data_IF_978350986421
#
_entry.id   IF_978350986421
#
_cell.length_a   1.000
_cell.length_b   1.000
_cell.length_c   1.000
_cell.angle_alpha   90.00
_cell.angle_beta   90.00
_cell.angle_gamma   90.00
#
_symmetry.space_group_name_H-M   'P 1'
#
loop_
_entity.id
_entity.type
_entity.pdbx_description
1 polymer ?
#
# COMPACT_ATOMS: atom_id res chain seq x y z
N UNK A 1 0.02 -39.53 -2.07
CA UNK A 1 -0.13 -39.37 -3.30
C UNK A 1 1.20 -39.28 -4.15
N UNK A 2 1.11 -39.36 -5.33
CA UNK A 2 1.73 -40.19 -6.27
C UNK A 2 2.49 -38.67 -7.16
N UNK A 3 3.91 -39.20 -7.81
CA UNK A 3 4.14 -37.41 -8.42
C UNK A 3 3.22 -37.13 -9.42
N UNK A 4 2.50 -38.37 -10.22
CA UNK A 4 1.26 -37.45 -11.56
C UNK A 4 0.09 -37.36 -11.00
N UNK A 5 -0.08 -37.68 -9.25
CA UNK A 5 -1.52 -36.66 -8.79
C UNK A 5 -1.19 -35.37 -8.59
N UNK A 6 0.22 -34.90 -8.11
CA UNK A 6 0.38 -33.37 -8.15
C UNK A 6 0.98 -32.55 -9.03
N UNK A 7 1.47 -33.36 -10.37
CA UNK A 7 1.16 -32.73 -11.91
C UNK A 7 -0.58 -32.34 -12.28
N UNK A 8 -1.24 -33.55 -12.30
CA UNK A 8 -2.43 -33.25 -12.43
C UNK A 8 -2.96 -31.98 -11.41
N UNK A 9 -2.67 -31.72 -10.11
CA UNK A 9 -3.76 -31.03 -9.38
C UNK A 9 -2.78 -29.56 -9.72
N UNK A 10 -1.28 -29.46 -10.33
CA UNK A 10 -0.53 -27.92 -10.92
C UNK A 10 -1.31 -27.60 -11.72
N UNK A 11 -1.95 -28.59 -13.03
CA UNK A 11 -2.26 -27.91 -14.46
C UNK A 11 -3.98 -27.57 -13.88
N UNK A 12 -4.66 -27.73 -12.88
CA UNK A 12 -6.21 -27.67 -12.65
C UNK A 12 -6.17 -26.34 -11.91
N UNK A 13 -4.96 -26.04 -10.95
CA UNK A 13 -4.70 -25.23 -10.17
C UNK A 13 -4.12 -24.13 -11.33
N UNK A 14 -3.35 -24.04 -12.33
CA UNK A 14 -2.66 -22.84 -13.16
C UNK A 14 -3.95 -22.48 -14.33
N UNK A 15 -4.71 -23.79 -14.63
CA UNK A 15 -6.02 -23.34 -15.34
C UNK A 15 -7.04 -22.17 -14.54
N UNK A 16 -7.41 -22.85 -13.72
CA UNK A 16 -8.09 -21.64 -12.44
C UNK A 16 -7.41 -20.34 -11.72
N UNK A 17 -6.37 -20.49 -11.88
CA UNK A 17 -5.28 -19.10 -11.58
C UNK A 17 -5.56 -18.57 -13.15
N UNK A 18 -5.67 -19.24 -14.63
CA UNK A 18 -5.18 -17.99 -15.24
C UNK A 18 -6.73 -17.05 -15.46
N UNK A 19 -7.84 -18.30 -15.08
CA UNK A 19 -9.46 -17.66 -14.72
C UNK A 19 -9.50 -16.47 -13.80
N UNK A 20 -8.87 -16.51 -12.72
CA UNK A 20 -9.13 -15.53 -11.77
C UNK A 20 -7.91 -14.59 -12.31
N UNK A 21 -7.07 -14.27 -13.23
CA UNK A 21 -6.36 -13.52 -13.87
C UNK A 21 -6.77 -12.73 -14.92
N UNK A 22 -7.87 -13.72 -15.49
CA UNK A 22 -8.56 -12.78 -16.86
C UNK A 22 -9.63 -11.42 -15.93
N UNK A 23 -10.23 -12.62 -14.85
CA UNK A 23 -11.37 -11.69 -14.07
C UNK A 23 -11.07 -10.20 -13.86
N UNK A 24 -9.94 -10.67 -13.02
CA UNK A 24 -9.07 -9.48 -12.16
C UNK A 24 -8.68 -8.68 -12.92
N UNK A 25 -7.82 -8.71 -14.04
CA UNK A 25 -7.74 -7.56 -15.54
C UNK A 25 -9.05 -7.60 -16.38
N UNK A 26 -9.89 -7.92 -15.72
CA UNK A 26 -11.44 -7.19 -16.64
C UNK A 26 -11.86 -6.45 -15.85
N UNK A 27 -11.99 -6.50 -14.14
CA UNK A 27 -12.32 -5.51 -13.40
C UNK A 27 -11.04 -4.43 -13.34
N UNK A 28 -10.00 -4.08 -13.79
CA UNK A 28 -9.13 -3.57 -13.43
C UNK A 28 -9.17 -2.67 -14.63
N UNK A 29 -9.96 -3.32 -15.82
CA UNK A 29 -10.22 -1.89 -17.21
C UNK A 29 -11.14 -1.52 -16.72
N UNK A 30 -11.94 -1.92 -15.92
CA UNK A 30 -13.39 -0.91 -15.82
C UNK A 30 -13.27 -0.66 -14.75
N UNK A 31 -12.52 -0.50 -13.54
CA UNK A 31 -12.35 0.70 -13.11
C UNK A 31 -11.33 1.37 -13.85
N UNK A 32 -10.34 1.38 -14.74
CA UNK A 32 -10.24 2.31 -15.26
C UNK A 32 -10.64 3.54 -16.16
N UNK A 33 -11.78 2.47 -16.85
CA UNK A 33 -12.56 3.10 -17.67
C UNK A 33 -13.75 4.19 -17.10
N UNK A 34 -13.89 3.80 -15.60
CA UNK A 34 -15.15 5.07 -15.12
C UNK A 34 -14.24 5.56 -14.75
N UNK A 35 -13.25 5.96 -14.64
CA UNK A 35 -12.36 6.60 -13.56
C UNK A 35 -11.54 7.50 -14.61
N UNK A 36 -11.44 7.39 -15.58
CA UNK A 36 -10.84 8.31 -16.87
C UNK A 36 -11.89 9.21 -17.09
N UNK A 37 -13.17 9.20 -16.77
CA UNK A 37 -14.41 10.00 -16.99
C UNK A 37 -13.58 11.55 -16.09
N UNK A 38 -12.94 11.81 -14.81
CA UNK A 38 -12.81 12.45 -14.37
C UNK A 38 -11.42 12.82 -14.80
N UNK A 39 -11.26 14.60 -14.98
CA UNK A 39 -10.55 15.19 -15.94
C UNK A 39 -9.53 15.86 -15.44
N UNK A 40 -8.42 14.91 -14.57
CA UNK A 40 -7.21 14.90 -13.80
C UNK A 40 -6.61 13.82 -13.85
N UNK A 41 -5.56 13.83 -14.01
CA UNK A 41 -4.42 12.53 -13.78
C UNK A 41 -4.24 12.21 -12.03
N UNK A 42 -5.38 11.53 -11.55
CA UNK A 42 -5.24 11.17 -10.39
C UNK A 42 -4.59 9.61 -10.19
N UNK A 43 -4.03 9.49 -8.78
CA UNK A 43 -3.86 8.64 -8.65
C UNK A 43 -4.14 7.57 -8.88
N UNK A 44 -5.33 7.38 -8.38
CA UNK A 44 -6.73 6.30 -8.65
C UNK A 44 -7.08 5.68 -9.97
N UNK A 45 -6.18 6.63 -10.68
CA UNK A 45 -6.15 5.67 -12.59
C UNK A 45 -5.15 4.90 -12.70
N UNK A 46 -3.99 5.54 -11.71
CA UNK A 46 -2.38 4.81 -12.12
C UNK A 46 -2.73 3.18 -11.18
N UNK A 47 -3.69 3.52 -10.05
CA UNK A 47 -3.89 2.61 -9.66
C UNK A 47 -4.90 0.83 -9.72
N UNK A 48 -5.79 1.61 -10.91
CA UNK A 48 -6.23 0.99 -11.64
C UNK A 48 -5.91 0.39 -13.24
N UNK A 49 -5.05 0.72 -13.55
CA UNK A 49 -3.95 0.67 -14.80
C UNK A 49 -3.11 -0.42 -13.94
N UNK A 50 -2.64 -0.26 -13.13
CA UNK A 50 -1.59 -0.98 -12.60
C UNK A 50 -2.31 -2.71 -11.98
N UNK A 51 -3.55 -2.25 -11.62
CA UNK A 51 -4.02 -3.60 -11.52
C UNK A 51 -4.59 -4.81 -12.18
N UNK A 52 -4.69 -3.96 -13.83
CA UNK A 52 -5.03 -4.56 -14.78
C UNK A 52 -3.67 -5.13 -15.37
N UNK A 53 -2.56 -4.48 -15.77
CA UNK A 53 -1.13 -5.01 -15.70
C UNK A 53 -0.94 -6.25 -14.56
N UNK A 54 -1.12 -6.31 -13.46
CA UNK A 54 -0.67 -7.46 -12.44
C UNK A 54 -1.68 -8.40 -13.05
N UNK A 55 -2.65 -8.27 -13.12
CA UNK A 55 -3.87 -9.36 -14.17
C UNK A 55 -3.11 -10.14 -15.18
N UNK A 56 -2.73 -8.87 -16.01
CA UNK A 56 -1.80 -10.05 -16.83
C UNK A 56 -0.82 -10.26 -17.17
N UNK A 57 0.06 -10.07 -15.94
CA UNK A 57 1.14 -10.82 -15.86
C UNK A 57 1.19 -11.87 -14.41
N UNK A 58 -0.57 -11.92 -14.20
CA UNK A 58 -0.60 -13.01 -13.44
C UNK A 58 -0.89 -14.32 -14.38
N UNK A 59 -1.76 -13.83 -15.43
CA UNK A 59 -2.69 -14.78 -16.39
C UNK A 59 -1.14 -15.33 -17.39
N UNK A 60 0.13 -14.60 -17.64
CA UNK A 60 1.09 -14.52 -18.51
C UNK A 60 1.93 -15.57 -17.30
N UNK A 61 1.95 -15.73 -16.28
CA UNK A 61 2.83 -16.64 -15.22
C UNK A 61 2.35 -17.68 -14.85
N UNK A 62 0.95 -18.22 -14.95
CA UNK A 62 0.08 -19.12 -15.06
C UNK A 62 0.09 -19.95 -16.25
N UNK A 63 0.26 -19.27 -17.47
CA UNK A 63 0.55 -19.87 -18.82
C UNK A 63 2.38 -20.35 -18.63
N UNK A 64 2.86 -19.90 -18.27
CA UNK A 64 4.54 -20.24 -17.94
C UNK A 64 4.56 -21.90 -17.32
N UNK A 65 3.66 -21.81 -16.01
CA UNK A 65 3.36 -23.30 -15.11
C UNK A 65 2.73 -23.96 -15.94
N UNK A 66 1.62 -23.57 -16.61
CA UNK A 66 1.13 -24.71 -17.56
C UNK A 66 1.53 -25.61 -18.60
N UNK A 67 2.60 -24.28 -19.29
CA UNK A 67 3.44 -25.39 -20.27
C UNK A 67 5.11 -25.63 -19.32
N UNK A 68 5.31 -25.61 -18.06
CA UNK A 68 6.37 -26.12 -17.32
C UNK A 68 6.14 -27.80 -16.86
N UNK A 69 4.49 -27.66 -16.80
CA UNK A 69 4.72 -28.94 -16.52
C UNK A 69 4.05 -29.81 -17.54
N UNK A 70 3.42 -29.21 -18.59
CA UNK A 70 2.98 -29.86 -19.96
C UNK A 70 4.38 -30.67 -20.60
N UNK A 71 5.57 -29.74 -20.65
CA UNK A 71 6.84 -29.75 -20.99
C UNK A 71 8.00 -30.92 -20.40
N UNK A 72 8.21 -31.74 -21.37
CA UNK A 72 9.31 -32.83 -20.69
C UNK A 72 10.83 -32.47 -20.77
N UNK A 73 11.31 -31.55 -21.54
CA UNK A 73 12.48 -31.29 -21.53
C UNK A 73 12.57 -29.85 -21.06
N UNK A 74 14.00 -29.56 -20.22
CA UNK A 74 13.77 -27.98 -19.43
C UNK A 74 12.68 -27.98 -18.43
N UNK A 75 11.98 -28.87 -17.88
CA UNK A 75 10.74 -28.90 -16.80
C UNK A 75 11.20 -28.41 -15.56
N UNK A 76 12.38 -28.22 -14.84
CA UNK A 76 12.52 -27.54 -13.38
C UNK A 76 12.82 -26.14 -14.12
N UNK A 77 13.09 -25.59 -15.09
CA UNK A 77 13.48 -24.37 -15.17
C UNK A 77 12.17 -23.43 -15.34
N UNK A 78 11.48 -23.67 -16.55
CA UNK A 78 10.06 -23.26 -16.35
C UNK A 78 8.99 -23.29 -15.16
N UNK A 79 9.33 -24.76 -14.58
CA UNK A 79 8.60 -24.49 -13.23
C UNK A 79 8.97 -23.81 -11.85
N UNK A 80 10.56 -23.37 -12.04
CA UNK A 80 11.11 -22.32 -11.26
C UNK A 80 10.94 -20.99 -11.69
N UNK A 81 10.71 -20.59 -12.57
CA UNK A 81 10.46 -19.30 -13.23
C UNK A 81 8.76 -19.27 -12.77
N UNK A 82 8.19 -20.48 -13.14
CA UNK A 82 6.51 -20.21 -13.03
C UNK A 82 6.80 -19.93 -10.70
N UNK A 83 7.45 -20.38 -10.08
CA UNK A 83 7.79 -20.24 -8.44
C UNK A 83 7.61 -19.25 -8.20
N UNK A 84 8.94 -18.50 -9.14
CA UNK A 84 8.93 -17.09 -8.76
C UNK A 84 7.96 -16.09 -9.20
N UNK A 85 7.63 -16.34 -9.87
CA UNK A 85 6.30 -15.29 -10.58
C UNK A 85 5.28 -15.65 -9.87
N UNK A 86 4.89 -16.96 -9.58
CA UNK A 86 3.85 -16.98 -8.27
C UNK A 86 4.02 -16.24 -6.79
N UNK A 87 5.06 -15.88 -6.16
CA UNK A 87 5.68 -15.84 -5.06
C UNK A 87 5.41 -14.60 -5.28
N UNK A 88 6.04 -14.10 -6.34
CA UNK A 88 6.29 -12.36 -6.27
C UNK A 88 4.26 -11.80 -6.57
N UNK A 89 3.31 -12.54 -7.29
CA UNK A 89 2.44 -12.16 -7.68
C UNK A 89 1.68 -12.18 -6.87
N UNK A 90 1.54 -13.44 -5.66
CA UNK A 90 1.00 -13.41 -4.78
C UNK A 90 0.54 -12.48 -3.22
N UNK A 91 1.83 -12.20 -3.45
CA UNK A 91 2.42 -10.98 -2.52
C UNK A 91 1.46 -9.89 -2.84
N UNK A 92 1.44 -9.30 -4.15
CA UNK A 92 1.34 -8.02 -4.67
C UNK A 92 -0.43 -8.54 -4.74
N UNK A 93 -1.09 -9.62 -5.10
CA UNK A 93 -2.33 -9.62 -4.64
C UNK A 93 -2.82 -9.89 -3.50
N UNK A 94 -2.15 -10.20 -2.16
CA UNK A 94 -2.53 -10.30 -0.89
C UNK A 94 -2.83 -8.66 -0.66
N UNK A 95 -1.68 -7.67 -0.71
CA UNK A 95 -1.90 -6.39 -0.74
C UNK A 95 -2.93 -6.01 -1.19
N UNK A 96 -3.44 -6.61 -2.85
CA UNK A 96 -4.69 -5.75 -3.61
C UNK A 96 -5.95 -6.90 -2.57
N UNK A 97 -5.90 -7.53 -2.51
CA UNK A 97 -7.53 -8.22 -2.08
C UNK A 97 -7.31 -7.92 -0.21
N UNK A 98 -6.32 -7.72 0.19
CA UNK A 98 -6.73 -7.00 1.71
C UNK A 98 -7.31 -5.34 0.70
N UNK A 99 -6.71 -4.90 0.25
CA UNK A 99 -6.77 -3.30 -0.23
C UNK A 99 -8.45 -3.46 -0.62
N UNK A 100 -8.70 -4.31 -1.51
CA UNK A 100 -10.33 -4.54 -1.68
C UNK A 100 -11.14 -4.73 -0.72
N UNK A 101 -10.71 -5.63 0.19
CA UNK A 101 -11.14 -5.93 1.70
C UNK A 101 -11.49 -4.80 2.12
N UNK A 102 -10.83 -3.75 2.38
CA UNK A 102 -10.58 -2.71 3.03
C UNK A 102 -11.11 -1.16 2.74
N UNK A 103 -11.32 -1.64 1.17
CA UNK A 103 -12.35 -0.42 0.42
C UNK A 103 -13.15 0.40 1.33
N UNK A 104 -14.33 -0.40 1.59
CA UNK A 104 -15.44 0.05 1.73
C UNK A 104 -15.00 1.15 2.91
N UNK A 105 -14.23 1.18 3.81
CA UNK A 105 -13.99 2.57 5.03
C UNK A 105 -12.91 3.65 4.09
N UNK A 106 -11.93 2.84 3.32
CA UNK A 106 -10.98 3.86 2.53
C UNK A 106 -11.88 4.20 1.60
N UNK A 107 -12.60 4.00 0.94
CA UNK A 107 -13.61 4.92 0.34
C UNK A 107 -14.51 6.23 0.48
N UNK A 108 -15.09 5.80 1.64
CA UNK A 108 -15.69 6.86 2.64
C UNK A 108 -14.23 7.95 2.91
N UNK A 109 -13.12 7.57 3.45
CA UNK A 109 -12.40 8.17 3.70
C UNK A 109 -11.33 8.83 2.02
N UNK A 110 -11.23 8.40 1.34
CA UNK A 110 -10.89 8.85 -0.31
C UNK A 110 -11.91 9.78 -0.86
N UNK A 111 -13.31 9.60 -0.63
CA UNK A 111 -14.68 10.52 -1.47
C UNK A 111 -14.14 11.58 -0.64
N UNK A 112 -13.93 11.73 0.67
CA UNK A 112 -13.79 12.92 1.61
C UNK A 112 -12.36 13.34 0.84
N UNK A 113 -11.48 13.26 0.99
CA UNK A 113 -10.33 13.20 0.59
C UNK A 113 -10.85 14.16 -0.84
N UNK A 114 -11.09 14.00 -1.98
CA UNK A 114 -11.33 13.99 -2.81
C UNK A 114 -12.72 14.74 -3.15
N UNK A 115 -12.80 15.05 -2.24
CA UNK A 115 -14.79 15.76 -2.57
C UNK A 115 -14.27 17.16 -2.84
N UNK A 116 -13.37 18.10 -2.71
CA UNK A 116 -13.75 19.06 -3.69
C UNK A 116 -13.28 18.99 -4.87
N UNK A 117 -12.95 18.08 -5.30
CA UNK A 117 -12.05 17.25 -7.24
C UNK A 117 -13.11 17.10 -7.33
N UNK A 118 -13.94 16.40 -6.79
CA UNK A 118 -15.43 15.75 -7.76
C UNK A 118 -15.98 16.48 -8.45
N UNK A 119 -17.07 15.84 -9.48
CA UNK A 119 -17.30 16.99 -10.08
C UNK A 119 -18.93 16.05 -9.76
N UNK A 120 -19.29 15.62 -8.73
CA UNK A 120 -20.40 15.05 -8.30
C UNK A 120 -21.28 16.19 -7.39
N UNK A 121 -20.49 17.12 -6.99
CA UNK A 121 -21.08 18.61 -6.39
C UNK A 121 -21.95 19.48 -7.05
N UNK A 122 -21.93 19.25 -8.23
CA UNK A 122 -22.88 19.56 -9.43
C UNK A 122 -23.89 19.03 -9.64
N UNK A 123 -24.08 17.80 -9.32
CA UNK A 123 -25.56 16.77 -9.27
C UNK A 123 -26.65 17.20 -7.70
N UNK A 124 -27.66 17.51 -8.26
CA UNK A 124 -28.50 17.67 -6.77
C UNK A 124 -28.80 16.83 -5.85
N UNK A 125 -28.36 15.45 -6.56
CA UNK A 125 -28.27 14.66 -5.22
C UNK A 125 -27.24 14.60 -3.94
N UNK A 126 -25.86 15.55 -4.85
CA UNK A 126 -24.49 15.09 -3.51
C UNK A 126 -24.02 16.43 -3.36
N UNK A 127 -25.37 17.28 -2.96
CA UNK A 127 -24.66 18.48 -2.82
C UNK A 127 -23.93 18.85 -1.38
N UNK A 128 -24.50 18.30 -0.14
CA UNK A 128 -22.99 17.77 0.95
C UNK A 128 -22.88 16.25 0.79
N UNK A 129 -21.44 16.40 1.48
CA UNK A 129 -20.65 15.18 1.62
C UNK A 129 -21.33 13.99 2.12
N UNK A 130 -22.70 14.55 3.44
CA UNK A 130 -23.18 13.60 4.14
C UNK A 130 -24.71 13.10 3.38
N UNK A 131 -24.98 13.71 2.22
CA UNK A 131 -25.51 13.35 1.63
C UNK A 131 -25.27 12.67 0.34
N UNK A 132 -23.95 13.22 -0.48
CA UNK A 132 -23.16 11.49 -1.32
C UNK A 132 -23.48 10.91 -0.35
N UNK A 133 -22.85 10.87 0.89
CA UNK A 133 -22.45 9.48 1.48
C UNK A 133 -23.95 8.52 1.62
N UNK A 134 -24.74 8.90 1.96
CA UNK A 134 -26.51 8.93 2.24
C UNK A 134 -26.36 8.46 1.12
N UNK A 135 -26.53 8.99 -0.43
CA UNK A 135 -26.41 8.53 -1.35
C UNK A 135 -25.52 7.32 -1.53
N UNK A 136 -24.74 7.28 -1.43
CA UNK A 136 -23.46 6.11 -1.62
C UNK A 136 -24.25 4.66 -0.55
N UNK A 137 -24.45 5.03 0.58
CA UNK A 137 -25.16 4.01 1.77
C UNK A 137 -26.89 3.73 1.23
N UNK A 138 -27.54 4.57 0.93
CA UNK A 138 -29.06 3.73 1.01
C UNK A 138 -29.49 3.31 0.10
N UNK A 139 -28.02 3.71 -1.24
CA UNK A 139 -28.01 2.59 -2.52
C UNK A 139 -27.49 0.97 -1.64
N UNK A 140 -27.09 1.16 -0.69
CA UNK A 140 -26.36 -0.26 -0.25
C UNK A 140 -27.39 -1.11 0.42
N UNK A 141 -28.14 -0.63 1.40
CA UNK A 141 -29.03 -0.81 2.76
C UNK A 141 -30.19 -1.30 1.84
N UNK A 142 -31.01 -0.94 1.05
CA UNK A 142 -32.22 -1.42 0.08
C UNK A 142 -32.10 -1.95 -1.07
N UNK A 143 -32.30 -3.65 -0.68
CA UNK A 143 -32.97 -4.40 -2.24
C UNK A 143 -32.56 -5.49 -1.68
N UNK A 144 -32.27 -6.57 -0.72
CA UNK A 144 -32.51 -8.11 -0.81
C UNK A 144 -32.98 -8.69 -1.88
N UNK A 145 -33.11 -7.99 -2.79
CA UNK A 145 -34.33 -8.76 -3.92
C UNK A 145 -33.64 -8.99 -5.49
N UNK A 146 -32.77 -10.33 -5.25
CA UNK A 146 -32.62 -11.14 -6.39
C UNK A 146 -32.66 -10.35 -7.90
N UNK A 147 -32.35 -9.93 -8.10
CA UNK A 147 -31.92 -9.75 -10.01
C UNK A 147 -30.58 -9.73 -10.16
N UNK A 148 -30.24 -10.49 -11.49
CA UNK A 148 -28.63 -10.75 -12.25
C UNK A 148 -28.59 -9.23 -13.03
N UNK A 149 -28.50 -8.21 -12.81
CA UNK A 149 -28.50 -6.90 -13.29
C UNK A 149 -26.72 -6.47 -13.32
N UNK A 150 -26.13 -5.81 -14.52
CA UNK A 150 -24.77 -6.13 -14.26
C UNK A 150 -24.30 -4.77 -14.00
N UNK A 151 -25.02 -3.79 -13.51
CA UNK A 151 -24.39 -2.67 -13.13
C UNK A 151 -24.48 -1.52 -11.87
N UNK A 152 -24.69 -1.84 -10.60
CA UNK A 152 -24.56 -1.33 -9.40
C UNK A 152 -23.59 -2.18 -8.77
N UNK A 153 -23.48 -0.98 -7.84
CA UNK A 153 -22.56 -1.42 -6.24
C UNK A 153 -20.91 -1.79 -6.42
N UNK A 154 -20.32 -0.48 -6.58
CA UNK A 154 -18.58 -0.17 -6.62
C UNK A 154 -18.57 -0.83 -5.29
N UNK A 155 -19.44 -1.25 -4.03
CA UNK A 155 -18.36 -1.70 -2.38
C UNK A 155 -18.82 -3.41 -2.57
N UNK A 156 -19.57 -3.61 -3.36
CA UNK A 156 -19.88 -5.23 -4.01
C UNK A 156 -18.81 -5.59 -4.35
N UNK A 157 -18.60 -4.54 -5.71
CA UNK A 157 -17.82 -5.24 -6.56
C UNK A 157 -16.52 -5.32 -5.76
N UNK A 158 -15.79 -4.90 -5.14
CA UNK A 158 -14.71 -4.44 -4.12
C UNK A 158 -14.44 -5.69 -3.14
N UNK A 159 -15.74 -6.16 -2.83
CA UNK A 159 -15.57 -7.23 -1.72
C UNK A 159 -15.47 -8.58 -2.57
N UNK A 160 -16.29 -8.72 -3.97
CA UNK A 160 -16.19 -9.67 -4.89
C UNK A 160 -14.75 -9.91 -5.51
N UNK A 161 -14.56 -8.88 -5.24
CA UNK A 161 -12.61 -8.41 -5.91
C UNK A 161 -12.11 -9.22 -4.94
N UNK A 162 -11.84 -8.86 -3.45
CA UNK A 162 -10.87 -9.09 -2.14
C UNK A 162 -11.41 -11.05 -1.95
N UNK A 163 -13.11 -11.20 -2.42
CA UNK A 163 -13.09 -12.57 -2.40
C UNK A 163 -12.36 -13.54 -3.09
N UNK A 164 -12.64 -13.05 -4.83
CA UNK A 164 -11.71 -13.72 -5.99
C UNK A 164 -10.15 -13.27 -5.98
N UNK A 165 -9.47 -12.24 -4.93
CA UNK A 165 -8.15 -12.14 -5.17
C UNK A 165 -7.91 -13.49 -3.73
N UNK A 166 -8.94 -13.33 -3.04
CA UNK A 166 -8.58 -14.65 -1.63
C UNK A 166 -8.38 -16.00 -1.71
N UNK A 167 -8.69 -16.23 -3.00
CA UNK A 167 -9.51 -17.79 -3.29
C UNK A 167 -8.31 -17.43 -4.87
N UNK A 168 -7.39 -16.50 -5.29
CA UNK A 168 -6.86 -16.67 -5.82
C UNK A 168 -4.84 -16.99 -5.16
N UNK A 169 -5.23 -15.91 -4.21
CA UNK A 169 -4.08 -16.57 -3.13
C UNK A 169 -4.07 -17.94 -2.73
N UNK A 170 -4.75 -18.89 -2.11
CA UNK A 170 -5.14 -19.97 -2.08
C UNK A 170 -4.79 -20.90 -3.10
N UNK A 171 -5.31 -21.08 -4.12
CA UNK A 171 -4.81 -21.34 -5.36
C UNK A 171 -3.57 -21.34 -5.76
N UNK A 172 -2.80 -20.06 -5.51
CA UNK A 172 -1.18 -19.63 -5.21
C UNK A 172 -0.37 -20.50 -4.80
N UNK A 173 -0.75 -20.56 -3.16
CA UNK A 173 -0.41 -21.63 -2.26
C UNK A 173 -0.52 -22.79 -2.20
N UNK A 174 -1.30 -23.41 -2.90
CA UNK A 174 -1.39 -24.97 -3.25
C UNK A 174 -0.53 -25.36 -4.19
N UNK A 175 -0.75 -24.67 -5.11
CA UNK A 175 0.23 -24.42 -6.65
C UNK A 175 1.92 -24.57 -5.94
N UNK A 176 2.47 -23.72 -4.58
CA UNK A 176 3.52 -23.52 -4.30
C UNK A 176 3.78 -24.67 -3.91
N UNK A 177 3.25 -25.35 -2.44
CA UNK A 177 2.78 -26.71 -1.95
C UNK A 177 3.20 -27.70 -3.08
N UNK A 178 2.49 -27.71 -4.25
CA UNK A 178 2.14 -29.25 -5.34
C UNK A 178 3.77 -29.02 -5.49
N UNK A 179 4.51 -27.95 -6.05
CA UNK A 179 6.27 -27.49 -6.81
C UNK A 179 7.15 -27.96 -5.86
N UNK A 180 6.59 -27.83 -4.92
CA UNK A 180 7.48 -27.92 -3.55
C UNK A 180 7.84 -29.37 -3.36
N UNK A 181 6.91 -30.10 -3.42
CA UNK A 181 6.81 -31.70 -3.42
C UNK A 181 6.83 -32.74 -4.68
N UNK A 182 7.33 -31.42 -5.82
CA UNK A 182 7.67 -32.33 -7.67
C UNK A 182 8.95 -31.92 -7.60
N UNK A 183 9.48 -30.90 -7.05
CA UNK A 183 11.21 -30.54 -7.19
C UNK A 183 11.87 -31.23 -5.87
N UNK A 184 12.91 -31.39 -6.16
CA UNK A 184 13.96 -31.40 -4.41
C UNK A 184 14.08 -30.46 -4.05
N UNK A 185 13.10 -30.44 -2.60
CA UNK A 185 13.95 -29.47 -2.27
C UNK A 185 15.10 -28.50 -1.84
N UNK A 186 16.25 -28.92 -1.72
CA UNK A 186 17.34 -28.15 -1.71
C UNK A 186 18.08 -27.78 -3.07
N UNK A 187 17.61 -28.20 -3.93
CA UNK A 187 17.97 -27.52 -5.43
C UNK A 187 16.52 -26.03 -5.65
N UNK A 188 15.91 -26.14 -5.19
CA UNK A 188 14.94 -25.15 -5.40
C UNK A 188 15.05 -24.54 -4.15
N UNK A 189 15.42 -24.20 -2.98
CA UNK A 189 15.97 -23.98 -2.12
C UNK A 189 16.94 -22.45 -2.52
N UNK A 190 18.19 -23.59 -2.71
CA UNK A 190 19.36 -22.71 -3.21
C UNK A 190 19.20 -21.53 -4.37
N UNK A 191 18.20 -21.92 -5.54
CA UNK A 191 18.20 -20.51 -6.80
C UNK A 191 17.10 -19.99 -6.01
N UNK A 192 15.94 -20.06 -5.01
CA UNK A 192 15.25 -19.23 -4.69
C UNK A 192 15.90 -18.44 -3.15
N UNK A 193 16.97 -18.42 -2.18
CA UNK A 193 17.51 -17.81 -1.62
C UNK A 193 18.24 -16.93 -2.09
N UNK A 194 18.39 -17.37 -3.49
CA UNK A 194 19.53 -16.40 -4.69
C UNK A 194 18.80 -15.37 -5.22
N UNK A 195 17.81 -15.39 -5.78
CA UNK A 195 16.31 -14.57 -6.27
C UNK A 195 15.57 -13.63 -5.34
N UNK A 196 15.36 -14.19 -4.26
CA UNK A 196 15.32 -13.34 -3.48
C UNK A 196 16.36 -12.33 -2.61
N UNK A 197 17.10 -12.82 -2.18
CA UNK A 197 18.30 -11.84 -1.77
C UNK A 197 18.83 -10.82 -2.95
N UNK A 198 18.43 -11.16 -4.11
CA UNK A 198 19.34 -10.70 -5.35
C UNK A 198 18.27 -9.34 -5.66
N UNK A 199 16.35 -9.54 -5.15
CA UNK A 199 15.72 -8.45 -4.84
C UNK A 199 16.17 -7.52 -3.46
N UNK A 200 16.20 -8.21 -2.23
CA UNK A 200 16.50 -7.17 -1.31
C UNK A 200 17.65 -6.61 -1.47
N UNK A 201 18.64 -7.03 -2.03
CA UNK A 201 19.75 -5.87 -2.69
C UNK A 201 19.31 -4.96 -3.57
N UNK A 202 18.53 -5.34 -4.56
CA UNK A 202 18.02 -3.80 -4.83
C UNK A 202 17.03 -2.56 -3.78
N UNK A 203 16.77 -3.56 -3.16
CA UNK A 203 15.44 -2.99 -2.33
C UNK A 203 16.40 -2.27 -1.11
N UNK A 204 17.50 -2.95 -0.83
CA UNK A 204 18.99 -2.15 0.04
C UNK A 204 19.26 -0.77 -0.56
N UNK A 205 19.38 -0.96 -1.93
CA UNK A 205 20.15 0.16 -2.40
C UNK A 205 19.15 1.37 -2.62
N UNK A 206 17.73 1.40 -2.81
CA UNK A 206 16.94 1.38 -2.99
C UNK A 206 16.68 3.11 -1.75
N UNK A 207 16.32 1.96 -0.36
CA UNK A 207 16.05 1.98 0.56
C UNK A 207 17.38 3.32 1.24
N UNK A 208 18.82 2.98 0.76
CA UNK A 208 19.98 3.61 1.16
C UNK A 208 19.97 4.92 -0.10
N UNK A 209 19.52 5.11 -1.22
CA UNK A 209 19.46 6.25 -2.46
C UNK A 209 18.20 7.38 -1.68
N UNK A 210 16.86 6.58 -1.20
CA UNK A 210 16.01 7.19 -0.55
C UNK A 210 16.07 7.89 1.01
N UNK A 211 17.08 7.24 1.29
CA UNK A 211 17.65 7.74 2.49
C UNK A 211 18.56 8.83 2.66
N UNK A 212 19.37 9.27 1.56
CA UNK A 212 20.47 10.62 0.95
C UNK A 212 19.77 11.61 0.76
N UNK A 213 18.34 10.78 -0.64
CA UNK A 213 17.29 12.13 -1.00
C UNK A 213 16.46 12.53 -0.22
N UNK A 214 16.50 12.10 0.94
CA UNK A 214 15.19 12.86 2.01
C UNK A 214 16.38 13.37 2.80
N UNK A 215 17.55 12.75 3.41
CA UNK A 215 18.47 14.11 3.69
C UNK A 215 18.75 15.33 3.07
N UNK A 216 18.93 14.96 2.01
CA UNK A 216 19.27 16.25 0.80
C UNK A 216 17.89 17.15 0.59
N UNK A 217 17.39 16.82 0.11
CA UNK A 217 16.38 17.85 0.23
C UNK A 217 15.67 18.28 1.55
N UNK A 218 16.10 18.43 2.19
CA UNK A 218 15.51 18.99 3.30
C UNK A 218 13.46 18.52 3.80
N UNK A 219 13.32 17.64 3.10
CA UNK A 219 11.80 17.04 3.27
C UNK A 219 11.56 16.92 4.73
N UNK A 220 12.63 16.67 5.51
CA UNK A 220 12.79 16.74 7.15
C UNK A 220 12.67 17.81 7.30
N UNK A 221 12.00 18.85 7.83
CA UNK A 221 12.29 20.00 8.68
C UNK A 221 11.50 19.14 10.18
N UNK A 222 12.58 19.75 11.35
CA UNK A 222 11.74 19.88 12.74
C UNK A 222 12.69 18.62 13.42
N UNK A 223 13.77 18.48 12.88
CA UNK A 223 14.74 17.23 13.85
C UNK A 223 14.68 16.05 13.62
N UNK A 224 13.94 15.81 12.44
CA UNK A 224 13.84 14.40 12.21
C UNK A 224 14.77 13.96 11.28
N UNK A 225 16.08 15.03 11.31
CA UNK A 225 17.45 14.02 10.55
C UNK A 225 17.61 12.32 11.02
N UNK A 226 17.53 12.27 12.35
CA UNK A 226 17.37 10.90 12.66
C UNK A 226 16.77 9.90 11.81
N UNK A 227 15.71 10.02 11.31
CA UNK A 227 14.32 9.27 10.64
C UNK A 227 15.61 8.54 9.35
N UNK A 228 16.33 9.40 8.53
CA UNK A 228 16.88 9.30 7.44
C UNK A 228 18.17 8.83 7.66
N UNK A 229 19.13 8.82 8.80
CA UNK A 229 19.99 7.94 9.34
C UNK A 229 19.58 6.63 9.53
N UNK A 230 18.57 6.14 10.12
CA UNK A 230 17.63 4.95 10.70
C UNK A 230 17.19 4.05 9.31
N UNK A 231 16.89 5.08 8.12
CA UNK A 231 16.28 4.37 7.02
C UNK A 231 17.76 4.24 6.14
N UNK A 232 18.83 4.77 6.26
CA UNK A 232 19.98 4.60 5.55
C UNK A 232 20.56 3.53 6.27
N UNK A 233 20.83 3.05 8.02
CA UNK A 233 21.02 2.51 8.02
C UNK A 233 20.36 0.99 7.89
N UNK A 234 19.09 0.85 7.77
CA UNK A 234 18.25 -0.41 7.43
C UNK A 234 18.31 -0.72 6.12
N UNK A 235 18.99 -0.06 5.70
CA UNK A 235 18.88 -0.22 3.77
C UNK A 235 20.35 -1.08 3.66
N UNK A 236 21.56 -0.32 4.57
CA UNK A 236 22.43 -1.00 4.56
C UNK A 236 23.21 -2.24 5.18
N UNK A 237 21.91 -2.59 6.66
CA UNK A 237 21.90 -3.83 6.89
C UNK A 237 20.81 -5.28 6.13
N UNK A 238 20.16 -4.32 5.46
CA UNK A 238 19.50 -5.38 4.43
C UNK A 238 20.24 -5.74 3.38
N UNK A 239 20.78 -4.38 2.50
CA UNK A 239 22.42 -5.07 1.59
C UNK A 239 22.96 -5.99 1.91
N UNK A 240 23.83 -5.49 3.23
CA UNK A 240 24.98 -6.51 3.38
C UNK A 240 24.42 -8.33 4.22
N UNK A 241 23.24 -8.17 4.65
CA UNK A 241 22.64 -9.61 4.84
C UNK A 241 21.99 -10.56 3.57
N UNK A 242 21.64 -9.26 2.79
CA UNK A 242 21.09 -10.07 1.29
C UNK A 242 22.62 -10.45 0.34
N UNK A 243 24.04 -9.81 1.03
CA UNK A 243 25.00 -10.66 0.32
C UNK A 243 25.42 -11.87 0.84
N UNK A 244 25.26 -11.66 2.56
CA UNK A 244 25.52 -13.24 3.01
C UNK A 244 24.58 -13.98 2.68
N UNK A 245 23.73 -14.49 2.38
CA UNK A 245 22.55 -15.15 1.88
C UNK A 245 23.19 -15.29 -0.09
N UNK A 246 23.58 -14.67 -0.75
CA UNK A 246 24.15 -15.28 -2.12
C UNK A 246 25.09 -15.85 -1.51
N UNK A 247 26.63 -15.07 -1.25
CA UNK A 247 27.24 -16.01 -0.78
C UNK A 247 27.47 -17.28 0.05
N UNK A 248 26.58 -16.88 0.98
CA UNK A 248 26.33 -18.21 1.45
C UNK A 248 25.45 -19.60 0.98
N UNK A 249 24.52 -18.88 -0.27
CA UNK A 249 23.82 -19.95 -0.65
C UNK A 249 25.00 -20.84 -1.65
N UNK A 250 25.90 -19.53 -2.77
CA UNK A 250 26.73 -20.11 -3.45
C UNK A 250 27.83 -20.93 -2.73
N UNK A 251 28.50 -20.59 -2.06
CA UNK A 251 29.76 -21.06 -1.43
C UNK A 251 29.82 -22.15 -0.64
N UNK A 252 28.47 -22.58 -0.37
CA UNK A 252 27.99 -23.62 0.41
C UNK A 252 28.77 -23.71 2.14
N UNK A 253 28.73 -22.50 1.83
CA UNK A 253 29.22 -22.25 3.62
C UNK A 253 28.48 -21.97 4.79
N UNK A 254 28.29 -23.16 5.62
CA UNK A 254 27.60 -23.28 7.08
C UNK A 254 27.95 -22.01 7.32
N UNK A 255 28.73 -21.61 7.79
CA UNK A 255 29.22 -20.60 8.97
C UNK A 255 28.59 -19.15 8.31
N UNK A 256 28.80 -18.86 7.01
CA UNK A 256 28.42 -17.50 6.58
C UNK A 256 26.61 -17.48 6.11
N UNK A 257 26.11 -18.80 5.96
CA UNK A 257 24.47 -19.03 5.99
C UNK A 257 23.89 -19.09 7.26
N UNK A 258 24.84 -19.34 8.95
CA UNK A 258 24.22 -19.30 10.03
C UNK A 258 24.19 -17.66 10.48
N UNK A 259 25.41 -17.02 10.13
CA UNK A 259 25.50 -15.70 10.05
C UNK A 259 23.71 -14.38 9.37
N UNK A 260 24.00 -15.45 8.13
CA UNK A 260 22.79 -14.87 7.75
C UNK A 260 21.18 -15.40 8.13
N UNK A 261 20.82 -16.57 8.53
CA UNK A 261 20.13 -16.97 9.53
C UNK A 261 20.18 -15.59 11.07
N UNK A 262 21.00 -16.06 11.58
CA UNK A 262 20.92 -15.29 12.82
C UNK A 262 20.61 -13.91 12.22
N UNK A 263 21.26 -13.16 11.49
CA UNK A 263 20.67 -11.71 11.00
C UNK A 263 19.10 -11.41 10.46
N UNK A 264 18.41 -12.73 10.15
CA UNK A 264 17.15 -12.60 9.96
C UNK A 264 16.53 -12.92 10.55
N UNK A 265 17.05 -13.63 11.68
CA UNK A 265 16.12 -13.56 12.95
C UNK A 265 16.25 -12.77 13.91
N UNK A 266 17.21 -11.15 13.96
CA UNK A 266 17.26 -9.99 14.35
C UNK A 266 16.85 -9.15 13.74
N UNK A 267 16.63 -9.02 12.12
CA UNK A 267 15.57 -8.41 11.70
C UNK A 267 14.22 -8.79 11.70
N UNK A 268 13.95 -9.95 12.34
CA UNK A 268 12.35 -10.52 12.73
C UNK A 268 11.98 -9.92 13.81
N UNK A 269 12.92 -10.30 14.76
CA UNK A 269 12.59 -9.42 16.09
C UNK A 269 12.40 -8.07 16.18
N UNK A 270 13.48 -7.15 15.63
CA UNK A 270 13.26 -5.76 15.42
C UNK A 270 11.72 -5.43 15.16
N UNK A 271 11.38 -6.10 14.21
CA UNK A 271 10.17 -6.02 13.11
C UNK A 271 9.18 -6.04 13.80
N UNK A 272 9.12 -7.23 14.85
CA UNK A 272 7.75 -7.54 15.67
C UNK A 272 8.09 -6.60 16.56
N UNK A 273 9.23 -6.03 17.50
CA UNK A 273 9.38 -5.09 18.30
C UNK A 273 8.51 -3.53 17.48
N UNK A 274 9.05 -3.06 16.35
CA UNK A 274 8.67 -1.98 15.90
C UNK A 274 7.42 -1.86 15.65
N UNK A 275 6.75 -2.81 14.98
CA UNK A 275 4.98 -3.23 14.77
C UNK A 275 4.21 -3.04 16.09
N UNK A 276 4.48 -3.73 17.21
CA UNK A 276 4.35 -3.55 18.74
C UNK A 276 4.20 -2.39 19.47
N UNK A 277 5.09 -1.76 19.23
CA UNK A 277 5.41 -0.39 19.70
C UNK A 277 4.93 0.53 18.72
N UNK A 278 4.46 0.32 17.51
CA UNK A 278 3.56 1.49 16.79
C UNK A 278 2.39 1.46 16.71
N UNK A 279 1.64 -0.19 17.34
CA UNK A 279 0.49 -0.15 17.54
C UNK A 279 0.03 0.56 19.03
N UNK A 280 1.19 0.49 19.53
CA UNK A 280 0.64 0.53 21.24
C UNK A 280 0.84 1.71 21.59
N UNK A 281 1.88 2.87 20.53
CA UNK A 281 1.91 4.53 20.23
C UNK A 281 0.51 5.06 19.75
N UNK A 282 -0.03 4.14 18.82
CA UNK A 282 -1.20 4.46 18.19
C UNK A 282 -2.60 4.45 18.96
N UNK A 283 -2.60 3.50 19.88
CA UNK A 283 -3.94 3.49 20.78
C UNK A 283 -3.74 4.51 22.00
N UNK A 284 -2.71 4.28 22.27
CA UNK A 284 -2.43 6.06 23.60
C UNK A 284 -2.57 7.14 22.49
N UNK A 285 -2.60 7.25 21.43
CA UNK A 285 -2.66 8.78 20.85
C UNK A 285 -4.42 9.35 21.02
N UNK A 286 -4.94 9.01 22.14
CA UNK A 286 -6.24 9.41 22.66
C UNK A 286 -6.02 10.31 23.19
N UNK A 287 -4.87 10.49 23.53
CA UNK A 287 -4.43 11.58 24.76
C UNK A 287 -4.29 13.00 23.43
N UNK A 288 -4.12 13.15 22.00
CA UNK A 288 -3.73 14.29 21.02
C UNK A 288 -4.71 15.46 21.12
N UNK A 289 -4.05 16.30 21.97
CA UNK A 289 -4.56 17.57 22.25
C UNK A 289 -5.41 18.00 21.05
N UNK A 290 -6.57 19.01 20.68
CA UNK A 290 -7.30 19.42 19.75
C UNK A 290 -6.29 19.92 18.59
N UNK A 291 -4.57 20.66 19.07
CA UNK A 291 -3.70 21.03 18.06
C UNK A 291 -2.86 20.57 17.26
N UNK A 292 -2.79 19.04 17.60
CA UNK A 292 -1.91 18.28 16.70
C UNK A 292 -3.44 17.69 15.39
N UNK A 293 -4.44 17.91 15.57
CA UNK A 293 -5.20 17.31 14.62
C UNK A 293 -4.56 18.36 13.43
N UNK A 294 -4.94 19.75 13.41
CA UNK A 294 -4.87 20.85 11.95
C UNK A 294 -3.41 20.38 11.70
N UNK A 295 -2.52 20.10 12.80
CA UNK A 295 -0.79 19.54 11.77
C UNK A 295 -0.58 18.57 11.20
N UNK A 296 -1.38 17.25 11.40
CA UNK A 296 -1.53 16.43 11.23
C UNK A 296 -2.65 15.87 9.65
N UNK A 297 -3.62 16.84 9.99
CA UNK A 297 -4.34 17.19 8.78
C UNK A 297 -3.71 18.09 7.58
N UNK A 298 -2.69 19.27 7.77
CA UNK A 298 -1.87 20.38 6.83
C UNK A 298 -0.73 19.07 6.51
N UNK A 299 -0.33 18.54 7.60
CA UNK A 299 1.32 17.30 7.09
C UNK A 299 0.80 16.63 5.79
N UNK A 300 -0.58 16.13 5.94
CA UNK A 300 -1.25 15.46 5.15
C UNK A 300 -1.62 15.85 4.00
N UNK A 301 -1.64 16.97 3.80
CA UNK A 301 -1.99 18.10 2.66
C UNK A 301 -3.23 17.98 2.25
N UNK A 302 -4.00 17.27 3.72
CA UNK A 302 -5.79 17.25 3.10
C UNK A 302 -6.51 18.23 3.20
N UNK A 303 -7.89 17.97 2.00
CA UNK A 303 -8.39 19.20 1.44
C UNK A 303 -9.32 19.94 2.53
N UNK A 304 -9.57 21.48 2.74
CA UNK A 304 -10.05 22.22 3.29
C UNK A 304 -9.35 22.75 4.70
N UNK A 305 -7.65 22.17 4.27
CA UNK A 305 -6.53 23.29 5.16
C UNK A 305 -6.43 24.02 4.70
N UNK A 306 -6.05 24.97 5.79
CA UNK A 306 -5.60 26.55 5.26
C UNK A 306 -4.23 26.74 5.30
N UNK A 307 -3.58 26.90 4.11
CA UNK A 307 -2.28 27.39 3.55
C UNK A 307 -1.35 26.06 4.87
N UNK A 308 -1.05 24.94 4.01
CA UNK A 308 -0.26 23.95 4.95
C UNK A 308 1.12 23.80 3.89
N UNK A 309 1.35 24.99 3.54
CA UNK A 309 2.57 25.29 2.84
C UNK A 309 4.02 25.14 4.21
N UNK A 310 4.90 24.28 4.21
CA UNK A 310 6.19 24.28 4.99
C UNK A 310 6.99 25.05 4.00
N UNK A 311 8.33 25.73 4.96
CA UNK A 311 7.60 25.84 6.11
C UNK A 311 6.59 26.89 6.49
N UNK A 312 6.05 27.12 7.33
CA UNK A 312 4.53 27.86 7.52
C UNK A 312 4.71 29.62 7.50
N UNK A 313 4.45 29.32 6.30
CA UNK A 313 4.61 30.73 5.85
C UNK A 313 3.15 31.68 5.66
N UNK A 314 3.32 32.67 7.01
CA UNK A 314 2.56 32.85 7.82
C UNK A 314 1.42 34.00 6.57
N UNK A 315 -0.05 33.16 6.26
CA UNK A 315 -0.65 33.85 5.98
C UNK A 315 -0.52 35.32 5.51
N UNK A 316 -0.88 35.53 4.19
CA UNK A 316 -0.77 37.09 4.31
C UNK A 316 -1.65 38.17 4.98
N UNK A 317 -2.74 37.46 5.70
CA UNK A 317 -3.67 37.84 6.98
C UNK A 317 -5.21 38.24 5.63
N UNK A 318 -6.39 38.66 6.66
CA UNK A 318 -7.58 39.13 6.00
C UNK A 318 -7.40 40.41 6.81
N UNK A 319 -8.39 41.09 5.82
CA UNK A 319 -9.06 42.97 5.75
C UNK A 319 -10.45 42.36 5.48
N UNK A 320 -11.17 43.16 6.54
CA UNK A 320 -12.63 43.54 6.79
C UNK A 320 -12.76 44.70 6.53
N UNK A 321 -13.64 44.99 5.27
CA UNK A 321 -14.16 46.33 5.00
C UNK A 321 -15.42 46.61 5.76
N UNK A 322 -15.63 47.19 7.20
CA UNK A 322 -16.47 47.70 8.12
C UNK A 322 -17.72 48.36 7.04
N UNK A 323 -17.41 48.91 6.11
CA UNK A 323 -18.71 49.66 5.15
C UNK A 323 -19.18 48.60 4.00
N UNK A 324 -18.68 47.89 3.52
CA UNK A 324 -19.20 46.72 2.78
C UNK A 324 -19.49 45.13 3.18
N UNK A 325 -19.33 45.39 4.22
CA UNK A 325 -18.88 43.67 5.12
C UNK A 325 -18.19 43.15 4.48
N UNK A 326 -17.51 43.21 3.85
CA UNK A 326 -16.81 42.13 2.10
C UNK A 326 -15.16 41.75 2.86
N UNK A 327 -14.68 40.89 3.28
CA UNK A 327 -13.75 40.13 3.24
C UNK A 327 -12.89 40.35 2.54
N UNK A 328 -11.63 40.21 2.32
CA UNK A 328 -10.16 40.22 1.28
C UNK A 328 -9.36 40.03 1.71
N UNK A 329 -8.01 39.37 1.01
CA UNK A 329 -6.62 38.74 1.64
C UNK A 329 -5.61 40.14 1.16
N UNK A 330 -5.18 40.41 2.65
CA UNK A 330 -4.50 41.51 2.90
C UNK A 330 -2.76 41.31 1.38
N UNK A 331 -3.29 40.54 0.31
CA UNK A 331 -1.96 40.98 -0.67
C UNK A 331 -2.51 42.17 -1.55
N UNK A 332 -4.08 42.56 -1.53
CA UNK A 332 -4.06 43.71 -2.69
C UNK A 332 -3.96 44.92 -1.67
N UNK A 333 -2.82 45.92 -2.33
CA UNK A 333 -2.66 47.32 -2.05
C UNK A 333 -3.58 47.95 -2.11
N UNK A 334 -4.73 48.59 -1.38
CA UNK A 334 -5.66 49.31 -1.70
C UNK A 334 -5.88 50.40 -0.43
N UNK A 335 -5.07 51.47 -0.82
CA UNK A 335 -4.71 52.56 -0.17
C UNK A 335 -5.88 53.77 0.53
N UNK A 336 -7.08 52.57 1.53
CA UNK A 336 -7.77 53.66 1.82
C UNK A 336 -8.02 53.89 2.94
N UNK A 337 -7.97 55.05 3.36
CA UNK A 337 -7.96 55.31 4.69
C UNK A 337 -9.32 54.93 5.92
N UNK A 338 -9.96 53.94 5.68
CA UNK A 338 -10.93 53.67 6.30
C UNK A 338 -10.88 52.02 6.60
N UNK A 339 -9.56 51.78 6.42
CA UNK A 339 -9.53 50.11 7.13
C UNK A 339 -9.24 49.72 8.39
N UNK A 340 -9.48 49.17 8.59
CA UNK A 340 -9.21 48.12 9.68
C UNK A 340 -7.49 47.60 9.64
N UNK A 341 -7.08 47.26 10.88
CA UNK A 341 -5.59 46.90 10.67
C UNK A 341 -5.41 45.38 10.02
N UNK A 342 -5.09 45.11 9.11
CA UNK A 342 -4.59 43.96 8.30
C UNK A 342 -4.22 42.85 9.58
N UNK A 343 -5.43 41.90 9.73
CA UNK A 343 -5.09 40.83 10.97
C UNK A 343 -4.13 39.51 9.98
N UNK A 344 -2.97 39.88 10.55
CA UNK A 344 -2.06 38.70 10.13
C UNK A 344 -2.16 37.01 11.08
N UNK A 345 -1.81 36.60 10.06
CA UNK A 345 -1.91 34.81 10.56
C UNK A 345 -3.53 34.31 10.45
N UNK A 346 -4.00 34.79 9.72
CA UNK A 346 -5.40 34.32 9.97
C UNK A 346 -5.78 34.38 8.28
N UNK A 347 -6.56 33.35 7.63
CA UNK A 347 -6.82 33.46 5.97
C UNK A 347 -8.49 33.23 5.92
N UNK A 348 -9.01 33.19 4.78
CA UNK A 348 -10.46 32.83 4.09
C UNK A 348 -10.51 31.52 3.99
N UNK A 349 -11.53 30.55 4.35
CA UNK A 349 -11.68 29.39 4.14
C UNK A 349 -13.58 29.62 4.07
N UNK A 350 -13.79 28.86 3.12
CA UNK A 350 -15.20 28.09 2.63
C UNK A 350 -16.07 27.27 3.98
N UNK A 351 -17.09 28.28 4.69
CA UNK A 351 -18.00 27.64 5.17
C UNK A 351 -18.49 26.14 5.01
N UNK A 352 -18.19 24.97 5.53
CA UNK A 352 -19.04 23.38 5.43
C UNK A 352 -20.40 23.65 5.43
N UNK A 353 -20.76 24.12 6.16
CA UNK A 353 -22.21 24.16 6.73
C UNK A 353 -22.76 25.45 5.50
N UNK A 354 -22.12 26.67 5.21
CA UNK A 354 -22.96 27.65 4.40
C UNK A 354 -21.83 28.60 3.77
N UNK A 355 -22.00 27.24 1.99
CA UNK A 355 -21.12 27.86 1.32
C UNK A 355 -21.26 29.25 0.06
N UNK A 356 -22.16 30.09 0.46
CA UNK A 356 -21.92 30.94 0.45
C UNK A 356 -21.03 32.36 1.45
N UNK A 357 -21.36 31.66 2.83
CA UNK A 357 -20.07 32.68 3.64
C UNK A 357 -19.00 32.00 3.93
N UNK A 358 -18.02 32.83 4.12
CA UNK A 358 -16.39 32.59 4.18
C UNK A 358 -15.99 32.72 5.65
N UNK A 359 -15.74 32.24 6.26
CA UNK A 359 -14.93 31.90 7.90
C UNK A 359 -13.56 32.69 7.72
N UNK A 360 -12.97 33.13 8.99
CA UNK A 360 -11.70 33.82 9.22
C UNK A 360 -10.91 32.88 9.38
N UNK A 361 -10.21 32.03 9.34
CA UNK A 361 -9.88 30.72 10.12
C UNK A 361 -8.28 30.79 10.54
N UNK A 362 -7.63 30.83 11.34
CA UNK A 362 -5.71 30.82 11.41
C UNK A 362 -5.19 29.70 10.68
N UNK A 363 -3.90 30.20 9.94
CA UNK A 363 -3.24 29.68 9.27
C UNK A 363 -2.83 28.12 9.77
N UNK A 364 -3.24 27.39 8.51
CA UNK A 364 -2.28 25.85 9.30
C UNK A 364 -3.82 25.02 9.68
N UNK A 365 -4.90 25.84 10.30
CA UNK A 365 -6.49 25.30 10.53
C UNK A 365 -6.85 23.92 9.28
N UNK A 366 -7.49 23.28 10.02
CA UNK A 366 -8.23 22.37 9.46
C UNK A 366 -9.84 22.17 9.35
N UNK A 367 -10.92 23.48 9.30
CA UNK A 367 -12.15 23.31 10.09
C UNK A 367 -13.15 22.03 9.43
N UNK A 368 -12.62 21.56 8.05
CA UNK A 368 -13.28 20.57 7.56
C UNK A 368 -12.96 18.88 8.16
N UNK A 369 -11.83 18.73 9.27
CA UNK A 369 -11.27 17.60 9.76
C UNK A 369 -11.93 17.63 11.02
N UNK A 370 -12.54 16.86 11.50
CA UNK A 370 -12.85 16.90 13.19
C UNK A 370 -11.52 15.78 14.11
N UNK A 371 -11.62 15.44 15.10
CA UNK A 371 -10.43 14.62 15.36
C UNK A 371 -10.81 13.17 15.33
N UNK A 372 -11.97 13.08 15.41
CA UNK A 372 -12.28 11.56 14.71
C UNK A 372 -12.57 10.94 13.44
N UNK A 373 -12.29 11.70 12.49
CA UNK A 373 -11.59 11.82 10.89
C UNK A 373 -10.37 11.65 10.75
N UNK A 374 -9.63 12.67 11.68
CA UNK A 374 -7.97 12.32 11.65
C UNK A 374 -7.49 11.11 12.35
N UNK A 375 -8.39 10.36 13.37
CA UNK A 375 -8.27 8.83 14.12
C UNK A 375 -8.49 8.12 13.02
N UNK A 376 -9.00 8.13 12.32
CA UNK A 376 -10.10 6.94 11.86
C UNK A 376 -8.95 7.03 9.94
N UNK A 377 -8.44 8.38 9.89
CA UNK A 377 -7.47 8.44 8.76
C UNK A 377 -5.72 7.32 9.03
N UNK A 378 -5.63 7.90 10.38
CA UNK A 378 -4.49 7.72 11.27
C UNK A 378 -4.38 5.98 11.05
N UNK A 379 -5.80 5.75 12.03
CA UNK A 379 -5.67 4.35 11.79
C UNK A 379 -5.76 3.55 10.48
N UNK A 380 -6.45 4.04 9.34
CA UNK A 380 -6.48 3.24 8.35
C UNK A 380 -5.18 3.09 7.73
N UNK A 381 -4.22 4.51 8.08
CA UNK A 381 -3.09 3.78 7.82
C UNK A 381 -2.24 3.14 8.34
N UNK A 382 -2.14 3.04 9.60
CA UNK A 382 -1.88 2.07 10.21
C UNK A 382 -1.93 0.91 10.10
N UNK A 383 -3.37 0.30 9.51
CA UNK A 383 -3.59 -0.77 8.93
C UNK A 383 -3.24 -1.26 7.94
N UNK A 384 -2.75 -0.18 6.86
CA UNK A 384 -2.07 -1.02 5.32
C UNK A 384 -0.66 -0.96 6.05
N UNK A 385 0.33 -0.05 6.74
CA UNK A 385 1.55 -0.52 7.40
C UNK A 385 1.56 -1.52 8.15
N UNK A 386 1.06 -2.26 8.45
CA UNK A 386 0.52 -2.74 9.62
C UNK A 386 0.79 -4.28 8.28
N UNK A 387 -0.03 -4.12 7.55
CA UNK A 387 0.07 -5.60 6.15
C UNK A 387 1.07 -5.72 5.67
N UNK A 388 1.86 -4.42 5.28
CA UNK A 388 3.38 -4.46 5.26
C UNK A 388 4.23 -4.92 5.56
N UNK A 389 4.22 -4.84 6.81
CA UNK A 389 5.11 -5.17 8.05
C UNK A 389 4.51 -6.67 7.83
N UNK A 390 3.68 -7.22 7.86
CA UNK A 390 3.19 -8.66 8.20
C UNK A 390 3.54 -9.64 7.16
N UNK A 391 3.70 -8.59 5.69
CA UNK A 391 4.30 -9.28 4.59
C UNK A 391 5.46 -9.33 4.71
N UNK A 392 6.78 -8.23 4.90
CA UNK A 392 7.71 -8.48 5.13
C UNK A 392 7.94 -9.46 6.42
N UNK A 393 7.63 -9.68 7.15
CA UNK A 393 7.38 -10.41 7.90
C UNK A 393 7.30 -12.11 7.41
N UNK A 394 6.15 -12.20 6.61
CA UNK A 394 6.21 -13.83 5.82
C UNK A 394 7.45 -13.78 4.75
N UNK A 395 7.67 -12.75 4.33
CA UNK A 395 8.79 -13.18 3.44
C UNK A 395 10.43 -13.29 4.35
N UNK A 396 10.69 -12.96 5.26
CA UNK A 396 11.90 -13.07 6.15
C UNK A 396 11.29 -14.43 6.82
N UNK A 397 10.31 -15.09 7.29
CA UNK A 397 9.67 -16.66 7.42
C UNK A 397 10.21 -17.38 6.78
N UNK A 398 10.08 -17.18 5.38
CA UNK A 398 10.74 -17.63 4.12
C UNK A 398 11.89 -18.00 3.75
N UNK A 399 12.40 -16.92 4.61
CA UNK A 399 13.84 -16.78 3.58
C UNK A 399 14.57 -17.76 4.85
N UNK A 400 14.08 -17.23 5.77
CA UNK A 400 14.49 -17.90 7.15
C UNK A 400 14.62 -19.30 7.02
N UNK A 401 13.24 -19.95 7.13
CA UNK A 401 13.37 -21.20 6.24
C UNK A 401 13.88 -22.16 5.59
N UNK A 402 14.27 -21.41 4.46
CA UNK A 402 14.85 -22.04 3.24
C UNK A 402 16.31 -21.91 3.33
N UNK A 403 16.60 -20.98 4.82
CA UNK A 403 17.96 -21.01 4.64
C UNK A 403 18.39 -22.37 6.19
N UNK A 404 17.78 -22.07 6.57
CA UNK A 404 17.28 -23.40 7.59
C UNK A 404 17.76 -24.77 7.01
N UNK A 405 16.70 -24.94 5.91
CA UNK A 405 16.37 -26.46 5.05
C UNK A 405 17.63 -26.62 4.61
N UNK A 406 18.47 -25.38 3.99
CA UNK A 406 19.43 -25.55 3.12
C UNK A 406 20.61 -25.82 3.98
N UNK A 407 20.63 -25.20 5.01
CA UNK A 407 22.04 -25.68 5.95
C UNK A 407 21.84 -27.12 6.46
N UNK A 408 20.99 -27.42 6.54
CA UNK A 408 20.43 -29.19 7.39
C UNK A 408 20.84 -29.87 5.87
N UNK A 409 20.65 -29.68 4.62
CA UNK A 409 20.87 -30.24 3.86
C UNK A 409 22.15 -30.49 3.34
N UNK A 410 23.12 -29.40 3.67
CA UNK A 410 24.68 -29.58 3.37
C UNK A 410 25.29 -30.20 4.72
N UNK A 411 24.80 -30.46 5.69
CA UNK A 411 24.95 -31.12 6.70
C UNK A 411 24.76 -32.68 6.50
N UNK A 412 24.06 -33.55 5.61
CA UNK A 412 23.60 -34.47 5.33
C UNK A 412 24.68 -34.75 4.38
N UNK A 413 24.67 -34.06 3.25
CA UNK A 413 25.69 -34.35 2.46
C UNK A 413 27.26 -34.98 2.47
N UNK A 414 27.66 -34.37 3.61
CA UNK A 414 29.42 -34.58 4.28
C UNK A 414 28.80 -35.74 4.70
N UNK A 415 27.96 -36.89 5.08
CA UNK A 415 28.14 -37.69 6.52
C UNK A 415 27.65 -39.09 5.29
N UNK A 416 27.63 -38.95 4.05
CA UNK A 416 27.72 -40.09 2.94
C UNK A 416 28.75 -39.82 2.04
N UNK A 417 29.30 -39.16 1.79
CA UNK A 417 30.83 -38.91 1.35
C UNK A 417 31.97 -39.47 2.21
N UNK A 418 31.63 -40.18 3.16
CA UNK A 418 32.72 -40.76 4.06
C UNK A 418 32.93 -42.12 4.88
#
# INVERSE_FOLDING_TARGET
MGVRQYRRAVQVLTLLSMLAGCAITYFGVILCSSMSSATDTSSATVTATMLAVFGVVYVAASAIGFVGVTVSKDRLQFLMIYFYANLFVTVVFVLFAYMALVAPSTVDTWLKMHWANLPLRHRPCCRTFDDARVYVDVLGLSMFVISFSLDRYISVRFSWMGLLGGLGVGSLVAALVCVVKIVTVPVVMRHMLTVVNAMFIFVGIATVVYGFYMKSYTVLDAGLHWLAWMLMGVGVVVFVLSLFGILGARAKSRTLLLVYITGLFLCFLTLCVSAISAFTYATNMDLVDDYAIDDVACGGRLFGCSNCTAPFQVCPGVYHNLTTDHLSLCNTTTNDTTTQACRAGVTLAANPNAPSHVDIVPCGHCPEWNAQDVRDYVSSSLHLLGILSSMLAFFLAVAFTGAVVLRRSLASYQTESI
#
